data_IF_954611206916
#
_entry.id   IF_954611206916
#
_cell.length_a   1.000
_cell.length_b   1.000
_cell.length_c   1.000
_cell.angle_alpha   90.00
_cell.angle_beta   90.00
_cell.angle_gamma   90.00
#
_symmetry.space_group_name_H-M   'P 1'
#
loop_
_entity.id
_entity.type
_entity.pdbx_description
1 polymer ?
#
# COMPACT_ATOMS: atom_id res chain seq x y z
N UNK A 1 15.57 -2.93 5.25
CA UNK A 1 15.24 -4.16 5.41
C UNK A 1 16.17 -4.76 5.62
N UNK A 2 16.53 -5.64 6.69
CA UNK A 2 17.95 -6.73 6.52
C UNK A 2 17.63 -7.96 6.07
N UNK A 3 18.79 -8.44 4.87
CA UNK A 3 18.47 -9.93 4.04
C UNK A 3 18.09 -10.77 4.67
N UNK A 4 18.18 -10.51 6.02
CA UNK A 4 18.20 -12.02 6.83
C UNK A 4 16.64 -12.14 7.34
N UNK A 5 15.87 -11.11 6.60
CA UNK A 5 14.17 -11.28 7.41
C UNK A 5 13.46 -12.20 6.41
N UNK A 6 13.87 -12.49 5.12
CA UNK A 6 13.29 -12.97 3.74
C UNK A 6 14.52 -13.47 2.87
N UNK A 7 14.74 -14.69 3.52
CA UNK A 7 16.04 -15.49 2.80
C UNK A 7 15.85 -15.86 1.72
N UNK A 8 14.55 -16.46 1.32
CA UNK A 8 13.64 -16.51 0.17
C UNK A 8 13.45 -15.66 -0.69
N UNK A 9 13.52 -14.53 -0.93
CA UNK A 9 13.08 -13.43 -1.70
C UNK A 9 14.46 -12.66 -2.25
N UNK A 10 14.56 -12.70 -4.02
CA UNK A 10 15.32 -12.45 -4.55
C UNK A 10 15.82 -10.93 -4.38
N UNK A 11 16.86 -10.19 -4.57
CA UNK A 11 17.60 -8.93 -4.38
C UNK A 11 16.50 -7.88 -5.09
N UNK A 12 15.77 -8.35 -6.31
CA UNK A 12 14.67 -7.05 -6.65
C UNK A 12 13.46 -7.66 -6.12
N UNK A 13 12.90 -8.59 -5.24
CA UNK A 13 11.88 -8.57 -4.64
C UNK A 13 11.96 -7.87 -3.31
N UNK A 14 13.16 -7.72 -2.75
CA UNK A 14 14.05 -7.21 -1.53
C UNK A 14 13.55 -5.85 -1.56
N UNK A 15 14.08 -5.36 -2.67
CA UNK A 15 13.97 -3.55 -2.99
C UNK A 15 12.83 -3.05 -3.31
N UNK A 16 12.22 -4.16 -3.94
CA UNK A 16 10.31 -3.81 -4.57
C UNK A 16 9.22 -3.88 -2.76
N UNK A 17 9.93 -4.75 -2.02
CA UNK A 17 9.17 -4.65 -0.66
C UNK A 17 9.59 -3.24 -0.04
N UNK A 18 10.85 -2.59 -0.10
CA UNK A 18 11.30 -1.95 0.95
C UNK A 18 10.81 -0.89 0.02
N UNK A 19 10.70 -0.32 -1.25
CA UNK A 19 10.38 0.61 -1.72
C UNK A 19 8.49 0.84 -1.33
N UNK A 20 7.78 -0.32 -1.57
CA UNK A 20 6.34 -0.13 -0.96
C UNK A 20 6.46 0.24 0.82
N UNK A 21 7.46 -0.23 1.36
CA UNK A 21 7.62 0.45 2.99
C UNK A 21 7.92 2.16 3.13
N UNK A 22 8.81 2.26 1.77
CA UNK A 22 9.02 3.85 1.70
C UNK A 22 7.80 4.64 1.50
N UNK A 23 7.07 4.16 0.59
CA UNK A 23 5.59 5.00 0.20
C UNK A 23 4.29 4.74 1.15
N UNK A 24 4.20 3.80 1.25
CA UNK A 24 3.19 3.91 2.65
C UNK A 24 3.58 3.53 3.63
N UNK A 25 4.65 3.33 4.28
CA UNK A 25 5.21 3.50 6.09
C UNK A 25 4.89 2.32 6.40
N UNK A 26 5.91 1.32 7.20
CA UNK A 26 5.75 -0.09 7.82
C UNK A 26 4.48 -0.16 8.79
N UNK A 27 4.14 0.86 9.34
CA UNK A 27 2.71 0.74 10.29
C UNK A 27 1.37 0.53 9.04
N UNK A 28 1.29 1.68 8.15
CA UNK A 28 0.39 1.56 7.16
C UNK A 28 0.33 0.12 6.75
N UNK A 29 1.13 -0.88 6.16
CA UNK A 29 1.71 -2.23 5.80
C UNK A 29 0.84 -3.24 7.00
N UNK A 30 1.46 -2.68 8.16
CA UNK A 30 0.99 -3.84 9.60
C UNK A 30 -0.64 -3.38 9.71
N UNK A 31 -0.64 -3.19 9.13
CA UNK A 31 -2.26 -2.33 9.30
C UNK A 31 -3.10 -2.81 8.25
N UNK A 32 -2.65 -2.80 7.04
CA UNK A 32 -2.93 -3.84 5.71
C UNK A 32 -2.65 -5.44 5.70
N UNK A 33 -1.25 -5.67 6.87
CA UNK A 33 -1.47 -7.07 6.79
C UNK A 33 -2.30 -7.59 8.27
N UNK A 34 -2.83 -6.78 8.67
CA UNK A 34 -4.05 -7.34 9.81
C UNK A 34 -5.21 -6.99 9.65
N UNK A 35 -5.62 -6.40 7.95
CA UNK A 35 -7.02 -6.55 7.54
C UNK A 35 -7.16 -7.45 6.67
N UNK A 36 -6.27 -8.47 7.04
CA UNK A 36 -6.07 -9.91 6.33
C UNK A 36 -7.36 -10.79 5.94
N UNK A 37 -7.97 -10.55 4.79
CA UNK A 37 -9.36 -11.27 4.93
C UNK A 37 -9.19 -13.09 4.94
N UNK A 38 -9.63 -13.68 5.71
CA UNK A 38 -8.82 -15.35 5.95
C UNK A 38 -9.44 -16.01 4.66
N UNK A 39 -10.27 -15.68 4.00
CA UNK A 39 -10.79 -16.65 2.47
C UNK A 39 -9.70 -16.35 0.88
N UNK A 40 -9.14 -16.89 0.69
CA UNK A 40 -8.39 -16.66 -0.93
C UNK A 40 -9.31 -16.21 -1.86
N UNK A 41 -10.43 -16.62 -2.19
CA UNK A 41 -11.13 -16.19 -2.68
C UNK A 41 -12.29 -15.00 -2.83
N UNK A 42 -12.37 -14.73 -2.24
CA UNK A 42 -12.68 -13.24 -1.43
C UNK A 42 -12.22 -12.25 -0.87
N UNK A 43 -10.82 -12.62 -1.05
CA UNK A 43 -9.45 -11.99 -1.03
C UNK A 43 -9.38 -11.11 -2.27
N UNK A 44 -9.58 -11.44 -3.67
CA UNK A 44 -9.42 -11.11 -4.84
C UNK A 44 -10.54 -10.09 -5.04
N UNK A 45 -11.68 -10.25 -5.26
CA UNK A 45 -13.06 -9.22 -4.59
C UNK A 45 -12.81 -8.04 -3.98
N UNK A 46 -12.63 -8.56 -2.67
CA UNK A 46 -12.12 -7.20 -1.40
C UNK A 46 -10.96 -6.23 -1.89
N UNK A 47 -9.34 -7.57 -2.31
CA UNK A 47 -8.65 -6.51 -2.47
C UNK A 47 -8.84 -5.78 -3.40
N UNK A 48 -9.70 -5.32 -4.61
CA UNK A 48 -10.47 -4.66 -5.88
C UNK A 48 -11.13 -4.28 -5.10
N UNK A 49 -12.14 -4.10 -4.30
CA UNK A 49 -12.40 -2.93 -3.70
C UNK A 49 -11.66 -2.10 -2.71
N UNK A 50 -10.83 -2.33 -2.03
CA UNK A 50 -9.81 -1.56 -1.09
C UNK A 50 -9.17 -1.01 -2.54
N UNK A 51 -8.23 -1.75 -3.25
CA UNK A 51 -7.54 -0.58 -4.28
C UNK A 51 -8.28 0.19 -4.33
N UNK A 52 -9.58 0.21 -4.88
CA UNK A 52 -10.57 1.12 -5.49
C UNK A 52 -11.02 2.44 -4.38
N UNK A 53 -11.11 1.64 -2.99
CA UNK A 53 -11.27 2.74 -2.21
C UNK A 53 -10.01 3.81 -2.14
N UNK A 54 -8.89 2.83 -2.33
CA UNK A 54 -7.42 3.75 -2.04
C UNK A 54 -7.41 4.46 -3.16
N UNK A 55 -7.85 4.65 -4.40
CA UNK A 55 -7.38 5.06 -5.43
C UNK A 55 -8.28 6.18 -5.41
N UNK A 56 -10.02 6.16 -5.02
CA UNK A 56 -10.88 7.36 -4.67
C UNK A 56 -10.50 7.86 -3.60
N UNK A 57 -9.60 7.71 -2.32
CA UNK A 57 -9.00 8.56 -1.34
C UNK A 57 -8.14 9.00 -1.44
N UNK A 58 -7.18 8.59 -2.54
CA UNK A 58 -5.36 9.31 -3.15
C UNK A 58 -5.94 10.01 -4.44
N UNK A 59 -6.99 9.81 -4.80
CA UNK A 59 -7.64 11.25 -6.09
C UNK A 59 -8.38 12.35 -5.37
N UNK A 60 -9.27 11.97 -4.74
CA UNK A 60 -9.54 13.03 -3.53
C UNK A 60 -8.48 13.64 -2.37
N UNK A 61 -7.63 13.27 -2.49
CA UNK A 61 -6.18 13.94 -1.71
C UNK A 61 -5.16 14.20 -2.56
N UNK A 62 -5.41 14.24 -3.92
CA UNK A 62 -5.31 14.84 -5.00
C UNK A 62 -5.41 16.10 -5.40
N UNK A 63 -6.70 16.33 -5.38
CA UNK A 63 -7.64 17.31 -5.72
C UNK A 63 -7.48 18.59 -5.26
N UNK A 64 -7.08 18.90 -3.54
CA UNK A 64 -6.90 19.99 -2.85
C UNK A 64 -5.65 20.61 -3.34
N UNK A 65 -4.86 20.36 -4.23
CA UNK A 65 -3.45 20.82 -4.98
C UNK A 65 -3.69 21.76 -5.92
N UNK A 66 -5.04 22.14 -6.05
CA UNK A 66 -5.58 23.31 -7.47
C UNK A 66 -5.95 24.33 -6.79
N UNK A 67 -6.41 25.04 -5.43
CA UNK A 67 -7.29 26.12 -4.97
C UNK A 67 -6.76 26.74 -3.89
N UNK A 68 -5.08 27.00 -3.65
CA UNK A 68 -4.51 28.28 -3.15
C UNK A 68 -4.40 28.82 -4.01
N UNK A 69 -5.09 29.81 -4.44
CA UNK A 69 -5.52 31.60 -4.92
C UNK A 69 -3.97 32.30 -4.56
N UNK A 70 -3.57 32.94 -4.93
CA UNK A 70 -2.57 34.03 -3.65
C UNK A 70 -3.70 35.14 -3.78
N UNK A 71 -4.05 35.68 -2.75
CA UNK A 71 -4.60 37.44 -2.94
C UNK A 71 -3.66 38.67 -3.75
#
# INVERSE_FOLDING_TARGET
>A
MDRGKFPHLTDAQSESVREMVGIFGGDALRSLAAATPAEPIERIETLDTCERWLIVHVQGLQAPVAEMKPA
#
